data_IF_711212099561
#
_entry.id   IF_711212099561
#
_cell.length_a   1.000
_cell.length_b   1.000
_cell.length_c   1.000
_cell.angle_alpha   90.00
_cell.angle_beta   90.00
_cell.angle_gamma   90.00
#
_symmetry.space_group_name_H-M   'P 1'
#
loop_
_entity.id
_entity.type
_entity.pdbx_description
1 polymer ?
#
# COMPACT_ATOMS: atom_id res chain seq x y z
N UNK A 1 -8.93 52.18 60.50
CA UNK A 1 -8.71 50.77 61.26
C UNK A 1 -9.26 49.84 60.84
N UNK A 2 -9.00 48.92 59.47
CA UNK A 2 -9.21 47.49 59.25
C UNK A 2 -8.29 47.48 58.19
N UNK A 3 -7.36 46.36 58.98
CA UNK A 3 -6.02 45.78 58.68
C UNK A 3 -5.84 45.21 57.46
N UNK A 4 -5.21 45.67 56.59
CA UNK A 4 -4.93 45.18 54.96
C UNK A 4 -4.02 43.46 55.47
N UNK A 5 -4.15 42.34 55.88
CA UNK A 5 -3.71 41.46 56.63
C UNK A 5 -4.23 39.99 55.84
N UNK A 6 -5.50 39.98 55.15
CA UNK A 6 -6.31 38.88 54.97
C UNK A 6 -6.06 38.88 52.89
N UNK A 7 -5.95 40.32 52.50
CA UNK A 7 -6.00 39.79 50.58
C UNK A 7 -4.71 39.16 50.44
N UNK A 8 -4.06 38.68 51.16
CA UNK A 8 -2.62 37.95 50.19
C UNK A 8 -2.74 36.54 49.94
N UNK A 9 -4.14 36.12 50.85
CA UNK A 9 -4.34 34.75 50.81
C UNK A 9 -5.28 34.13 49.96
N UNK A 10 -6.25 34.85 49.35
CA UNK A 10 -7.13 34.59 48.50
C UNK A 10 -6.33 34.80 47.00
N UNK A 11 -5.28 34.96 46.72
CA UNK A 11 -4.70 35.14 45.47
C UNK A 11 -3.77 33.78 45.25
N UNK A 12 -3.70 33.10 46.22
CA UNK A 12 -2.61 31.87 46.20
C UNK A 12 -3.42 30.71 46.52
N UNK A 13 -4.66 30.55 46.85
CA UNK A 13 -5.45 29.99 46.60
C UNK A 13 -6.38 29.45 45.47
N UNK A 14 -6.60 30.39 44.54
CA UNK A 14 -7.05 30.37 43.41
C UNK A 14 -6.60 29.76 42.02
N UNK A 15 -5.51 29.72 42.30
CA UNK A 15 -4.14 29.44 41.46
C UNK A 15 -3.70 27.89 41.40
N UNK A 16 -4.38 27.05 42.42
CA UNK A 16 -4.17 25.60 42.81
C UNK A 16 -5.09 24.61 42.48
N UNK A 17 -6.31 25.38 41.67
CA UNK A 17 -7.63 24.42 41.32
C UNK A 17 -8.17 24.82 39.48
N UNK A 18 -7.41 25.19 39.03
CA UNK A 18 -6.51 24.93 37.33
C UNK A 18 -5.82 23.95 37.17
N UNK A 19 -5.19 22.57 37.84
CA UNK A 19 -4.56 21.89 37.42
C UNK A 19 -5.38 20.28 37.23
N UNK A 20 -6.63 20.26 36.58
CA UNK A 20 -6.51 19.06 36.05
C UNK A 20 -6.25 18.99 34.50
N UNK A 21 -5.02 18.81 34.35
CA UNK A 21 -4.74 18.39 32.99
C UNK A 21 -5.02 16.87 33.39
N UNK A 22 -5.99 15.76 32.89
CA UNK A 22 -5.85 14.87 32.74
C UNK A 22 -4.97 14.13 32.26
N UNK A 23 -4.08 13.79 33.17
CA UNK A 23 -2.33 12.60 33.01
C UNK A 23 -3.25 11.18 32.54
N UNK A 24 -3.72 11.44 31.39
CA UNK A 24 -3.82 10.46 30.03
C UNK A 24 -2.54 9.99 29.91
N UNK A 25 -1.61 9.02 30.36
CA UNK A 25 -0.22 8.47 29.84
C UNK A 25 -0.57 7.86 28.27
N UNK A 26 -1.31 8.59 27.49
CA UNK A 26 -1.05 8.44 26.32
C UNK A 26 -0.04 9.36 25.99
N UNK A 27 1.40 8.28 26.15
CA UNK A 27 2.39 8.24 25.27
C UNK A 27 2.31 8.77 24.09
N UNK A 28 2.33 10.18 23.75
CA UNK A 28 1.77 9.94 22.00
C UNK A 28 3.33 9.91 21.48
N UNK A 29 3.45 8.77 21.30
CA UNK A 29 5.19 8.54 20.36
C UNK A 29 5.16 9.24 19.24
N UNK A 30 5.60 10.67 19.52
CA UNK A 30 6.23 11.77 18.50
C UNK A 30 7.11 10.76 17.37
N UNK A 31 6.84 9.75 16.89
CA UNK A 31 8.20 9.07 16.21
C UNK A 31 7.97 9.98 14.85
N UNK A 32 9.49 9.96 14.83
CA UNK A 32 9.97 11.07 13.96
C UNK A 32 10.14 10.01 12.61
N UNK A 33 8.94 9.95 11.53
CA UNK A 33 8.44 9.18 10.38
C UNK A 33 9.89 9.38 9.44
N UNK A 34 9.70 10.75 8.88
CA UNK A 34 10.63 11.70 7.96
C UNK A 34 11.94 11.27 8.32
N UNK A 35 12.69 11.48 9.73
CA UNK A 35 14.03 10.85 9.91
C UNK A 35 14.01 9.13 9.87
N UNK A 36 13.27 9.06 10.01
CA UNK A 36 13.47 7.36 9.81
C UNK A 36 13.37 7.23 8.34
N UNK A 37 12.66 7.30 7.80
CA UNK A 37 12.67 7.10 6.09
C UNK A 37 14.04 7.66 5.66
N UNK A 38 14.64 8.91 5.96
CA UNK A 38 16.08 9.16 5.87
C UNK A 38 17.22 7.97 5.95
N UNK A 39 16.99 7.46 7.27
CA UNK A 39 17.85 5.96 7.73
C UNK A 39 17.48 5.34 7.07
N UNK A 40 16.47 4.91 6.73
CA UNK A 40 16.03 3.37 5.61
C UNK A 40 16.88 4.02 4.50
N UNK A 41 16.50 4.77 3.70
CA UNK A 41 17.40 5.20 2.63
C UNK A 41 18.97 5.06 2.80
N UNK A 42 19.34 5.42 3.44
CA UNK A 42 20.88 5.47 3.78
C UNK A 42 21.30 3.71 3.67
N UNK A 43 20.54 3.13 4.75
CA UNK A 43 20.84 1.68 4.96
C UNK A 43 20.42 1.02 3.61
N UNK A 44 19.42 1.37 2.75
CA UNK A 44 19.00 0.28 1.63
C UNK A 44 20.17 1.08 0.64
N UNK A 45 20.59 2.33 0.41
CA UNK A 45 21.48 2.67 -0.52
C UNK A 45 23.05 1.91 -0.17
N UNK A 46 23.45 1.76 0.95
CA UNK A 46 24.70 1.24 1.48
C UNK A 46 24.40 -0.28 1.05
N UNK A 47 23.51 -1.25 2.00
CA UNK A 47 23.13 -2.35 1.17
C UNK A 47 23.32 -2.75 -0.56
N UNK A 48 22.80 -1.99 -1.37
CA UNK A 48 22.92 -1.98 -2.50
C UNK A 48 23.98 -1.72 -3.11
N UNK A 49 24.91 -1.16 -2.67
CA UNK A 49 25.87 -0.96 -2.90
C UNK A 49 27.07 -2.11 -2.60
N UNK A 50 27.04 -2.49 -1.56
CA UNK A 50 27.59 -4.06 -0.97
C UNK A 50 27.49 -5.34 -1.08
N UNK A 51 26.44 -5.24 -2.33
CA UNK A 51 26.04 -6.69 -2.88
C UNK A 51 25.88 -6.22 -3.81
N UNK A 52 25.54 -7.81 -4.46
CA UNK A 52 25.12 -8.08 -6.05
C UNK A 52 24.04 -9.01 -5.91
N UNK A 53 23.37 -9.14 -6.91
CA UNK A 53 22.77 -10.82 -7.28
C UNK A 53 22.99 -11.45 -7.85
N UNK A 54 22.97 -13.05 -7.64
CA UNK A 54 23.92 -14.21 -8.02
C UNK A 54 22.77 -14.58 -8.76
N UNK A 55 22.32 -15.09 -9.82
CA UNK A 55 21.57 -15.39 -10.75
C UNK A 55 21.77 -16.84 -10.61
N UNK A 56 22.68 -17.40 -10.64
CA UNK A 56 22.18 -18.93 -10.51
C UNK A 56 21.67 -19.84 -9.05
N UNK A 57 21.56 -19.02 -7.82
CA UNK A 57 21.15 -19.36 -6.83
C UNK A 57 20.05 -18.58 -6.45
N UNK A 58 20.10 -17.58 -7.21
CA UNK A 58 18.17 -16.70 -6.99
C UNK A 58 18.11 -16.73 -5.50
N UNK A 59 19.97 -15.44 -5.39
CA UNK A 59 20.14 -14.90 -3.72
C UNK A 59 20.84 -13.41 -3.71
N UNK A 60 20.80 -12.52 -3.10
CA UNK A 60 21.61 -11.33 -3.17
C UNK A 60 22.78 -12.28 -2.09
N UNK A 61 24.42 -11.38 -2.67
CA UNK A 61 25.27 -11.88 -1.77
C UNK A 61 26.42 -10.97 -1.77
N UNK A 62 27.20 -10.86 -0.95
CA UNK A 62 28.09 -9.47 -0.74
C UNK A 62 29.06 -9.20 -1.65
N UNK A 63 29.26 -8.36 -2.20
CA UNK A 63 30.11 -7.88 -3.66
C UNK A 63 31.28 -8.67 -3.46
N UNK A 64 31.29 -9.02 -4.97
CA UNK A 64 33.26 -9.90 -4.82
C UNK A 64 33.73 -9.36 -6.17
N UNK A 65 35.01 -9.36 -6.20
CA UNK A 65 35.71 -8.84 -7.60
C UNK A 65 35.07 -9.26 -8.69
N UNK A 66 34.92 -8.82 -9.84
CA UNK A 66 34.48 -9.45 -10.98
C UNK A 66 32.96 -9.26 -10.98
N UNK A 67 31.81 -9.22 -9.76
CA UNK A 67 30.95 -8.66 -10.26
C UNK A 67 29.71 -7.52 -10.11
N UNK A 68 29.07 -7.13 -10.57
CA UNK A 68 28.13 -5.69 -10.49
C UNK A 68 27.61 -5.73 -9.29
N UNK A 69 28.02 -4.61 -8.64
CA UNK A 69 27.34 -4.14 -7.18
C UNK A 69 25.64 -3.58 -8.05
N UNK A 70 24.53 -4.20 -6.96
CA UNK A 70 22.93 -3.95 -7.41
C UNK A 70 22.51 -2.75 -7.73
N UNK A 71 23.57 -1.98 -6.88
CA UNK A 71 22.80 -0.34 -7.36
C UNK A 71 23.33 0.20 -8.61
N UNK A 72 24.34 -0.54 -9.24
CA UNK A 72 24.53 -0.55 -10.47
C UNK A 72 24.44 -1.27 -11.64
N UNK A 73 23.58 -2.62 -11.23
CA UNK A 73 23.19 -3.80 -12.02
C UNK A 73 21.77 -2.28 -12.93
N UNK A 74 21.57 -3.25 -14.47
CA UNK A 74 20.21 -1.84 -15.24
C UNK A 74 19.49 -2.56 -14.93
N UNK A 75 19.21 -3.64 -14.10
CA UNK A 75 17.78 -4.69 -13.92
C UNK A 75 17.43 -3.54 -12.80
N UNK A 76 18.35 -2.98 -11.46
CA UNK A 76 17.55 -2.44 -10.38
C UNK A 76 17.07 -1.10 -11.27
N UNK A 77 15.62 -0.70 -10.90
CA UNK A 77 15.50 0.48 -10.44
C UNK A 77 14.58 1.00 -9.61
N UNK A 78 14.40 2.50 -9.26
CA UNK A 78 13.81 2.69 -8.04
C UNK A 78 12.53 3.58 -8.75
N UNK A 79 11.90 3.64 -7.65
CA UNK A 79 10.07 4.86 -7.83
C UNK A 79 10.19 5.95 -6.44
N UNK A 80 10.18 6.71 -6.39
CA UNK A 80 9.67 7.37 -5.39
C UNK A 80 8.07 7.71 -5.52
N UNK A 81 7.45 7.37 -4.24
CA UNK A 81 6.34 7.55 -4.24
C UNK A 81 6.09 8.22 -2.81
N UNK A 82 4.56 8.92 -2.73
CA UNK A 82 4.30 10.21 -1.39
C UNK A 82 2.81 8.93 -0.71
N UNK A 83 3.39 8.79 0.64
CA UNK A 83 2.82 8.53 1.64
C UNK A 83 2.59 8.67 2.60
N UNK A 84 1.10 8.95 3.43
CA UNK A 84 1.52 10.18 4.88
C UNK A 84 2.61 10.86 4.57
N UNK A 85 2.36 11.77 3.70
CA UNK A 85 2.44 12.89 3.35
C UNK A 85 4.17 13.08 3.30
N UNK A 86 4.90 11.73 3.12
CA UNK A 86 6.38 12.32 3.22
C UNK A 86 6.67 10.79 1.74
N UNK A 87 7.47 11.56 0.88
CA UNK A 87 8.24 10.88 -0.57
C UNK A 87 9.13 10.04 0.52
N UNK A 88 8.54 8.12 -0.05
CA UNK A 88 9.49 6.90 -0.06
C UNK A 88 10.26 6.53 -1.54
N UNK A 89 11.66 6.63 -1.19
CA UNK A 89 12.25 5.92 -2.30
C UNK A 89 12.07 4.13 -2.14
N UNK A 90 11.71 3.63 -2.52
CA UNK A 90 11.56 2.02 -3.04
C UNK A 90 12.29 1.35 -4.35
N UNK A 91 12.87 0.52 -4.43
CA UNK A 91 13.90 -0.87 -5.67
C UNK A 91 13.38 -1.77 -5.53
N UNK A 92 13.43 -1.71 -6.77
CA UNK A 92 12.54 -3.19 -7.38
C UNK A 92 14.17 -4.02 -8.33
N UNK A 93 14.32 -4.98 -8.52
CA UNK A 93 14.88 -5.43 -9.54
C UNK A 93 14.10 -6.83 -10.56
N UNK A 94 13.42 -6.81 -11.65
CA UNK A 94 13.57 -7.61 -12.33
C UNK A 94 14.27 -8.96 -13.05
N UNK A 95 14.29 -9.69 -12.57
CA UNK A 95 15.09 -11.01 -13.21
C UNK A 95 14.52 -11.52 -14.13
N UNK A 96 13.29 -12.38 -14.25
CA UNK A 96 12.77 -12.81 -15.38
C UNK A 96 11.34 -12.16 -15.55
N UNK A 97 11.37 -11.56 -16.72
CA UNK A 97 9.64 -11.03 -17.12
C UNK A 97 8.66 -12.46 -17.43
N UNK A 98 7.54 -11.41 -16.91
CA UNK A 98 6.92 -12.62 -16.99
C UNK A 98 5.61 -12.88 -18.41
N UNK A 99 5.22 -13.72 -19.13
CA UNK A 99 4.61 -14.23 -19.78
C UNK A 99 3.44 -13.54 -20.18
N UNK A 100 2.86 -12.96 -19.23
CA UNK A 100 1.09 -13.07 -19.40
C UNK A 100 0.67 -11.97 -20.02
N UNK A 101 -0.33 -12.24 -20.76
CA UNK A 101 -0.64 -11.32 -21.88
C UNK A 101 -1.48 -9.91 -21.02
N UNK A 102 -1.93 -10.49 -19.79
CA UNK A 102 -2.59 -8.82 -18.92
C UNK A 102 -1.80 -7.88 -18.73
N UNK A 103 -0.01 -8.09 -18.97
CA UNK A 103 0.31 -7.51 -18.33
C UNK A 103 0.72 -6.86 -16.71
N UNK A 104 1.19 -6.03 -16.38
CA UNK A 104 1.40 -5.48 -15.11
C UNK A 104 0.13 -4.96 -14.68
N UNK A 105 -0.01 -5.62 -12.72
CA UNK A 105 -1.41 -5.50 -12.29
C UNK A 105 -1.25 -3.89 -11.82
N UNK A 106 -2.42 -3.20 -11.83
CA UNK A 106 -2.88 -2.30 -11.32
C UNK A 106 -2.51 -2.07 -9.39
N UNK A 107 -2.71 -0.81 -9.15
CA UNK A 107 -2.08 -0.71 -7.35
C UNK A 107 -3.21 -1.66 -6.90
N UNK A 108 -4.26 -1.80 -7.26
CA UNK A 108 -5.12 -2.69 -6.51
C UNK A 108 -5.92 -4.32 -6.82
N UNK A 109 -5.17 -4.38 -8.42
CA UNK A 109 -5.53 -6.10 -8.42
C UNK A 109 -4.66 -6.84 -7.67
N UNK A 110 -5.56 -7.98 -7.48
CA UNK A 110 -5.35 -9.13 -6.71
C UNK A 110 -3.84 -9.75 -7.50
N UNK A 111 -3.04 -10.18 -6.60
CA UNK A 111 -2.01 -11.05 -6.90
C UNK A 111 -1.93 -12.42 -6.22
N UNK A 112 -1.08 -13.64 -7.31
CA UNK A 112 -1.17 -14.58 -7.10
C UNK A 112 0.66 -14.73 -7.06
N UNK A 113 0.88 -15.35 -5.66
CA UNK A 113 2.82 -14.82 -5.52
C UNK A 113 2.92 -16.08 -4.77
N UNK A 114 4.63 -16.27 -4.83
CA UNK A 114 5.26 -17.06 -3.59
C UNK A 114 6.35 -15.65 -3.17
N UNK A 115 7.12 -15.78 -2.25
CA UNK A 115 8.11 -14.79 -1.33
C UNK A 115 9.08 -15.10 -0.72
N UNK A 116 10.47 -15.27 -0.31
CA UNK A 116 11.08 -14.98 0.34
C UNK A 116 11.31 -13.69 1.15
N UNK A 117 10.95 -13.61 2.80
CA UNK A 117 11.01 -11.93 3.25
C UNK A 117 12.13 -12.20 4.17
N UNK A 118 13.31 -10.97 3.81
CA UNK A 118 13.93 -10.72 4.68
C UNK A 118 14.18 -9.20 5.27
N UNK A 119 14.46 -9.19 6.50
CA UNK A 119 14.66 -7.72 7.14
C UNK A 119 15.91 -7.28 6.73
N UNK A 120 16.12 -6.21 6.68
CA UNK A 120 17.37 -5.22 6.76
C UNK A 120 17.46 -5.12 7.90
N UNK A 121 18.37 -5.65 8.54
CA UNK A 121 18.55 -5.36 9.98
C UNK A 121 19.83 -3.96 10.00
N UNK A 122 20.73 -3.98 9.31
CA UNK A 122 21.80 -3.26 9.23
C UNK A 122 22.38 -3.13 7.83
N UNK A 123 22.91 -1.74 6.86
CA UNK A 123 23.09 -1.77 5.80
C UNK A 123 23.61 -2.98 5.45
N UNK A 124 24.50 -4.03 5.98
CA UNK A 124 25.79 -5.30 5.33
C UNK A 124 24.67 -6.04 5.50
N UNK A 125 23.45 -6.31 6.11
CA UNK A 125 22.34 -7.94 6.89
C UNK A 125 21.32 -8.00 6.71
N UNK A 126 20.81 -8.73 5.93
CA UNK A 126 19.56 -9.32 5.79
C UNK A 126 19.48 -10.36 7.01
N UNK A 127 18.13 -10.42 7.36
CA UNK A 127 18.29 -11.52 8.22
C UNK A 127 16.57 -12.04 8.02
N UNK A 128 16.86 -13.35 7.44
CA UNK A 128 15.56 -14.21 7.18
C UNK A 128 14.28 -14.22 7.84
N UNK A 129 13.30 -13.82 7.50
CA UNK A 129 12.05 -13.87 8.58
C UNK A 129 11.09 -14.83 8.42
N UNK A 130 10.75 -14.79 6.81
CA UNK A 130 9.95 -16.08 6.12
C UNK A 130 9.66 -16.36 4.73
N UNK A 131 9.32 -17.73 4.54
CA UNK A 131 9.09 -18.25 2.95
C UNK A 131 7.99 -17.94 3.04
N UNK A 132 6.81 -17.75 2.10
CA UNK A 132 5.40 -18.18 1.43
C UNK A 132 6.06 -18.91 0.37
N UNK A 133 6.22 -20.66 0.59
CA UNK A 133 6.49 -21.19 -0.38
C UNK A 133 5.30 -22.07 -1.66
N UNK A 134 3.88 -21.93 -0.70
CA UNK A 134 2.55 -22.05 -1.69
C UNK A 134 2.23 -20.81 -1.85
N UNK A 135 1.73 -20.65 -3.51
CA UNK A 135 2.00 -19.01 -4.24
C UNK A 135 0.25 -19.29 -3.70
N UNK A 136 -0.06 -17.88 -3.29
CA UNK A 136 -1.49 -17.48 -2.19
C UNK A 136 -1.56 -16.70 -2.84
N UNK A 137 -3.22 -16.08 -3.28
CA UNK A 137 -3.89 -14.67 -3.30
C UNK A 137 -3.47 -13.65 -2.56
N UNK A 138 -3.62 -12.40 -2.90
CA UNK A 138 -3.06 -11.46 -2.60
C UNK A 138 -4.02 -10.24 -2.84
N UNK A 139 -4.77 -9.80 -2.24
CA UNK A 139 -5.71 -8.60 -2.49
C UNK A 139 -5.59 -7.38 -1.66
N UNK A 140 -5.86 -6.37 -2.40
CA UNK A 140 -5.49 -4.81 -1.83
C UNK A 140 -7.13 -4.58 -0.64
N UNK A 141 -7.87 -5.06 -0.34
CA UNK A 141 -8.37 -5.01 1.05
C UNK A 141 -7.93 -5.60 2.58
N UNK A 142 -6.64 -6.18 2.26
CA UNK A 142 -6.31 -7.28 2.92
C UNK A 142 -4.79 -7.01 3.30
N UNK A 143 -3.80 -6.39 2.27
CA UNK A 143 -2.41 -5.70 2.61
C UNK A 143 -2.43 -5.54 3.48
N UNK A 144 -1.47 -6.30 4.27
CA UNK A 144 -0.17 -5.60 5.58
C UNK A 144 0.05 -4.50 5.36
N UNK A 145 0.97 -4.71 3.91
CA UNK A 145 2.25 -3.78 3.72
C UNK A 145 2.26 -2.79 2.34
N UNK A 146 1.67 -1.61 3.04
CA UNK A 146 1.50 -0.63 1.62
C UNK A 146 1.92 -0.89 0.66
N UNK A 147 3.17 -0.90 0.37
CA UNK A 147 4.41 -0.77 -0.52
C UNK A 147 4.38 -2.05 -1.72
N UNK A 148 3.34 -3.11 -1.56
CA UNK A 148 3.30 -3.79 -2.14
C UNK A 148 1.99 -3.44 -3.29
N UNK A 149 1.11 -2.73 -3.24
CA UNK A 149 0.34 -2.33 -4.20
C UNK A 149 1.08 -1.12 -5.31
N UNK A 150 2.19 -0.58 -5.14
CA UNK A 150 3.24 -0.42 -5.89
C UNK A 150 4.31 -1.32 -6.57
N UNK A 151 4.81 -2.27 -5.43
CA UNK A 151 6.02 -2.87 -6.13
C UNK A 151 5.47 -3.75 -6.84
N UNK A 152 4.45 -4.06 -6.95
CA UNK A 152 3.87 -5.88 -8.50
C UNK A 152 3.96 -5.09 -9.55
N UNK A 153 3.21 -3.40 -9.05
CA UNK A 153 3.39 -3.00 -10.69
C UNK A 153 4.18 -2.86 -11.59
N UNK A 154 5.66 -3.04 -10.93
CA UNK A 154 6.44 -3.60 -11.83
C UNK A 154 6.65 -4.76 -12.86
N UNK A 155 6.14 -6.01 -12.18
CA UNK A 155 6.26 -6.92 -12.32
C UNK A 155 4.48 -7.74 -13.29
N UNK A 156 5.57 -8.87 -14.49
CA UNK A 156 3.90 -8.91 -15.33
C UNK A 156 4.06 -10.85 -14.73
N UNK A 157 2.80 -11.16 -14.52
CA UNK A 157 2.83 -12.80 -13.98
C UNK A 157 3.10 -13.81 -15.20
N UNK A 158 2.91 -14.54 -15.32
CA UNK A 158 2.72 -16.24 -15.57
C UNK A 158 1.44 -16.23 -16.28
N UNK A 159 1.42 -17.48 -16.71
CA UNK A 159 0.38 -17.86 -17.74
C UNK A 159 -0.03 -19.40 -16.84
N UNK A 160 -1.22 -19.42 -16.73
CA UNK A 160 -2.23 -20.60 -16.09
C UNK A 160 -1.97 -21.54 -17.25
N UNK A 161 -1.23 -22.74 -16.71
CA UNK A 161 -1.15 -23.81 -17.73
C UNK A 161 -1.36 -25.12 -17.33
N UNK A 162 -2.23 -25.02 -16.69
CA UNK A 162 -3.16 -26.44 -15.72
C UNK A 162 -3.96 -26.75 -16.92
N UNK A 163 -3.61 -28.20 -17.03
CA UNK A 163 -4.29 -29.49 -17.29
C UNK A 163 -5.57 -29.95 -16.97
N UNK A 164 -5.13 -31.09 -16.53
CA UNK A 164 -6.03 -32.66 -16.01
C UNK A 164 -4.96 -32.72 -15.23
N UNK A 165 -4.86 -31.55 -13.70
CA UNK A 165 -4.18 -31.60 -13.09
C UNK A 165 -4.16 -30.79 -11.37
N UNK A 166 -3.49 -30.76 -10.55
CA UNK A 166 -3.12 -29.41 -10.03
C UNK A 166 -2.61 -28.43 -10.77
N UNK A 167 -2.85 -26.95 -10.07
CA UNK A 167 -2.59 -25.91 -10.63
C UNK A 167 -1.19 -25.51 -11.23
N UNK A 168 -1.09 -25.14 -12.71
CA UNK A 168 0.39 -24.96 -12.79
C UNK A 168 1.10 -23.50 -13.64
N UNK A 169 2.27 -23.15 -13.87
CA UNK A 169 2.02 -21.87 -14.73
C UNK A 169 3.50 -21.90 -15.33
N UNK A 170 3.36 -21.16 -15.98
CA UNK A 170 4.26 -21.17 -16.78
C UNK A 170 4.89 -19.45 -17.18
N UNK A 171 6.08 -19.51 -17.23
CA UNK A 171 7.22 -18.38 -17.63
C UNK A 171 6.29 -16.95 -16.71
N UNK A 172 6.56 -17.64 -15.04
CA UNK A 172 5.95 -16.47 -14.21
C UNK A 172 7.11 -15.44 -14.31
N UNK A 173 6.68 -14.30 -13.44
CA UNK A 173 7.80 -12.86 -13.39
C UNK A 173 8.29 -12.81 -12.40
N UNK A 174 9.99 -12.98 -12.38
CA UNK A 174 10.46 -12.88 -10.89
C UNK A 174 11.19 -11.65 -10.34
N UNK A 175 11.41 -11.18 -9.62
CA UNK A 175 12.50 -10.51 -9.33
C UNK A 175 12.46 -10.21 -7.68
N UNK A 176 12.87 -8.66 -7.58
CA UNK A 176 13.11 -8.43 -5.85
C UNK A 176 12.51 -7.01 -5.46
N UNK A 177 11.48 -7.03 -4.45
CA UNK A 177 11.83 -5.11 -4.23
C UNK A 177 11.98 -5.07 -3.07
N UNK A 178 12.31 -3.76 -2.46
CA UNK A 178 12.99 -3.56 -1.13
C UNK A 178 12.54 -2.26 -0.71
N UNK A 179 11.43 -2.29 0.08
CA UNK A 179 10.41 -1.14 0.61
C UNK A 179 11.61 -0.84 1.95
N UNK A 180 11.37 0.65 2.03
CA UNK A 180 11.80 1.35 3.35
C UNK A 180 10.58 0.83 4.40
N UNK A 181 10.97 1.03 5.52
CA UNK A 181 9.83 0.99 7.02
C UNK A 181 8.28 1.17 6.65
N UNK A 182 8.75 2.62 6.06
CA UNK A 182 7.35 3.83 6.08
C UNK A 182 6.55 3.06 4.90
N UNK A 183 7.17 2.58 3.76
CA UNK A 183 6.20 2.05 3.18
C UNK A 183 5.92 0.34 3.61
N UNK A 184 6.39 -0.02 4.64
CA UNK A 184 6.18 -1.38 5.41
C UNK A 184 5.49 -1.47 6.84
N UNK A 185 6.16 -2.02 7.64
CA UNK A 185 5.32 -1.76 8.73
C UNK A 185 5.41 -0.61 9.87
N UNK A 186 5.62 0.77 9.28
CA UNK A 186 6.01 1.78 10.40
C UNK A 186 6.73 1.59 11.43
N UNK A 187 6.03 2.65 12.21
CA UNK A 187 6.77 2.01 13.61
C UNK A 187 5.59 1.15 14.67
N UNK A 188 5.10 0.49 13.57
CA UNK A 188 3.69 -0.91 14.36
C UNK A 188 4.25 -1.94 13.90
N UNK A 189 3.63 -2.82 14.28
CA UNK A 189 3.24 -4.28 13.79
C UNK A 189 4.31 -5.10 14.72
N UNK A 190 4.97 -6.47 13.70
CA UNK A 190 5.68 -7.41 14.28
C UNK A 190 7.06 -6.96 13.79
N UNK A 191 7.22 -6.28 12.83
CA UNK A 191 8.81 -5.93 12.21
C UNK A 191 8.79 -4.21 11.66
N UNK A 192 8.44 -3.76 12.99
CA UNK A 192 8.69 -2.23 13.56
C UNK A 192 9.84 -1.29 12.95
N UNK A 193 10.14 -0.40 12.34
CA UNK A 193 11.22 0.27 11.51
C UNK A 193 12.01 -0.24 10.80
N UNK A 194 11.69 -1.61 10.05
CA UNK A 194 12.21 -2.65 9.55
C UNK A 194 11.83 -2.36 7.51
N UNK A 195 13.29 -2.06 6.94
CA UNK A 195 13.02 -2.25 5.41
C UNK A 195 12.77 -3.47 5.44
N UNK A 196 12.38 -3.97 4.43
CA UNK A 196 11.93 -5.33 4.14
C UNK A 196 11.99 -5.71 2.26
N UNK A 197 13.33 -6.87 2.31
CA UNK A 197 13.10 -7.32 0.96
C UNK A 197 12.30 -8.37 1.01
N UNK A 198 11.60 -8.29 -0.22
CA UNK A 198 10.88 -9.91 -0.93
C UNK A 198 11.58 -10.63 -2.51
N UNK A 199 11.98 -11.35 -2.09
CA UNK A 199 12.50 -12.20 -3.28
C UNK A 199 11.40 -12.27 -3.52
N UNK A 200 10.24 -12.19 -5.24
CA UNK A 200 9.32 -12.83 -5.32
C UNK A 200 9.03 -13.63 -6.88
N UNK A 201 8.11 -14.69 -6.76
CA UNK A 201 7.82 -15.07 -8.11
C UNK A 201 6.15 -15.08 -8.66
N UNK A 202 6.00 -14.16 -9.30
CA UNK A 202 4.54 -13.49 -9.63
C UNK A 202 3.55 -14.46 -10.34
N UNK A 203 3.01 -15.37 -10.47
CA UNK A 203 2.07 -16.53 -10.66
C UNK A 203 1.03 -16.08 -11.77
N UNK A 204 0.33 -15.02 -11.20
CA UNK A 204 -0.89 -14.53 -11.91
C UNK A 204 -1.32 -13.39 -11.50
N UNK A 205 -2.38 -12.50 -11.80
CA UNK A 205 -2.96 -11.21 -11.36
C UNK A 205 -4.50 -11.47 -11.54
N UNK A 206 -5.55 -10.54 -10.94
CA UNK A 206 -6.96 -10.68 -11.57
C UNK A 206 -6.78 -9.14 -11.79
N UNK A 207 -6.73 -8.69 -13.30
CA UNK A 207 -6.72 -7.65 -14.05
C UNK A 207 -8.26 -6.93 -13.70
N UNK A 208 -8.10 -6.20 -13.30
CA UNK A 208 -9.64 -5.25 -12.96
C UNK A 208 -10.26 -5.79 -12.05
N UNK A 209 -9.34 -6.17 -10.75
CA UNK A 209 -10.13 -6.93 -9.77
C UNK A 209 -11.14 -5.58 -9.08
N UNK A 210 -12.00 -6.02 -9.08
CA UNK A 210 -13.53 -5.70 -8.26
C UNK A 210 -13.61 -6.25 -6.97
N UNK A 211 -13.26 -5.88 -5.69
CA UNK A 211 -13.30 -6.44 -4.70
C UNK A 211 -14.74 -6.29 -3.95
N UNK A 212 -15.74 -5.04 -4.00
CA UNK A 212 -17.10 -5.46 -3.26
C UNK A 212 -17.82 -6.37 -4.60
N UNK A 213 -17.57 -6.10 -5.42
CA UNK A 213 -18.70 -6.98 -6.48
C UNK A 213 -19.89 -6.05 -7.08
N UNK A 214 -19.57 -4.44 -7.15
CA UNK A 214 -20.26 -3.32 -7.64
C UNK A 214 -20.55 -3.40 -9.23
N UNK A 215 -19.29 -4.15 -9.46
CA UNK A 215 -19.55 -4.11 -11.57
C UNK A 215 -18.35 -2.85 -11.42
N UNK A 216 -17.83 -2.11 -10.69
CA UNK A 216 -16.43 -0.96 -10.90
C UNK A 216 -15.43 -1.86 -10.60
N UNK A 217 -14.71 -2.10 -11.42
CA UNK A 217 -12.95 -2.17 -11.27
C UNK A 217 -12.66 -1.43 -10.33
N UNK A 218 -11.75 -1.78 -8.88
CA UNK A 218 -11.60 -1.07 -8.22
C UNK A 218 -10.36 -0.03 -8.30
N UNK A 219 -9.94 0.27 -9.13
CA UNK A 219 -8.82 1.07 -9.91
C UNK A 219 -9.51 2.06 -10.72
N UNK A 220 -10.88 2.09 -11.03
CA UNK A 220 -11.57 3.27 -11.40
C UNK A 220 -12.22 4.09 -10.15
N UNK A 221 -12.20 3.45 -8.96
CA UNK A 221 -12.59 3.93 -7.39
C UNK A 221 -11.69 5.03 -6.97
N UNK A 222 -10.51 5.58 -7.99
CA UNK A 222 -9.59 6.64 -7.69
C UNK A 222 -10.14 8.30 -7.74
N UNK A 223 -11.62 8.67 -7.55
CA UNK A 223 -12.12 9.40 -7.90
C UNK A 223 -11.45 10.82 -7.94
N UNK A 224 -10.51 11.09 -7.10
CA UNK A 224 -9.77 12.17 -7.03
C UNK A 224 -8.44 12.25 -8.20
N UNK A 225 -8.19 10.81 -8.70
CA UNK A 225 -7.09 10.64 -9.44
C UNK A 225 -5.84 10.86 -8.78
N UNK A 226 -5.03 10.92 -7.51
CA UNK A 226 -4.24 10.44 -7.25
C UNK A 226 -2.90 9.78 -7.10
N UNK A 227 -3.94 8.04 -7.48
CA UNK A 227 -3.35 7.10 -7.44
C UNK A 227 -3.82 5.95 -6.50
N UNK A 228 -4.01 6.59 -5.35
CA UNK A 228 -4.11 5.87 -4.19
C UNK A 228 -6.31 5.59 -4.28
N UNK A 229 -6.59 4.51 -4.71
CA UNK A 229 -8.02 4.30 -4.52
C UNK A 229 -8.68 4.18 -2.90
N UNK A 230 -7.86 3.35 -2.02
CA UNK A 230 -7.59 3.46 -0.65
C UNK A 230 -7.49 4.68 -0.11
N UNK A 231 -7.71 5.62 -0.24
CA UNK A 231 -8.16 7.33 -0.04
C UNK A 231 -9.29 7.59 0.12
N UNK A 232 -10.12 7.31 -0.87
CA UNK A 232 -11.65 7.92 -1.45
C UNK A 232 -12.83 7.11 -0.91
N UNK A 233 -13.38 7.68 0.13
CA UNK A 233 -14.74 7.72 0.67
C UNK A 233 -15.77 8.56 0.27
N UNK A 234 -16.29 8.75 -0.86
CA UNK A 234 -17.83 9.83 -1.36
C UNK A 234 -18.33 9.71 -0.28
N UNK A 235 -18.65 9.18 0.61
CA UNK A 235 -20.07 9.70 1.20
C UNK A 235 -19.58 9.64 3.16
N UNK A 236 -18.33 9.30 3.07
CA UNK A 236 -17.96 9.71 4.16
C UNK A 236 -18.24 8.91 5.74
N UNK A 237 -18.01 7.80 5.25
CA UNK A 237 -19.06 6.52 6.19
C UNK A 237 -17.50 5.67 6.69
N UNK A 238 -16.51 6.01 6.08
CA UNK A 238 -15.41 5.03 6.39
C UNK A 238 -15.23 3.88 6.04
N UNK A 239 -15.98 3.50 4.48
CA UNK A 239 -15.95 2.00 3.76
C UNK A 239 -15.40 3.30 2.81
N UNK A 240 -14.08 2.69 2.37
CA UNK A 240 -13.20 2.98 0.82
C UNK A 240 -14.30 2.77 -0.15
N UNK A 241 -14.51 3.14 -1.35
CA UNK A 241 -15.22 3.10 -2.29
C UNK A 241 -15.17 2.14 -2.67
N UNK A 242 -13.68 1.66 -2.73
CA UNK A 242 -13.95 -0.01 -3.81
C UNK A 242 -13.71 -1.24 -2.66
N UNK A 243 -14.54 -0.93 -1.54
CA UNK A 243 -14.70 -1.75 -0.81
C UNK A 243 -16.09 -1.83 -0.18
N UNK A 244 -16.85 -0.56 -0.84
CA UNK A 244 -18.04 0.25 -0.62
C UNK A 244 -19.03 -0.84 -1.75
N UNK A 245 -20.44 -0.46 -1.76
CA UNK A 245 -21.32 -1.73 -2.75
C UNK A 245 -22.32 -0.22 -3.19
N UNK A 246 -22.44 1.08 -2.12
CA UNK A 246 -23.14 1.99 -2.33
C UNK A 246 -22.59 3.40 -2.20
N UNK A 247 -21.69 4.04 -2.78
CA UNK A 247 -20.42 4.63 -2.72
C UNK A 247 -20.92 6.24 -2.29
N UNK A 248 -22.23 6.45 -2.43
CA UNK A 248 -23.15 7.43 -1.78
C UNK A 248 -23.94 7.52 -0.87
N UNK A 249 -24.13 6.47 -0.37
CA UNK A 249 -25.28 6.01 0.59
C UNK A 249 -26.40 6.79 0.37
N UNK A 250 -27.08 6.69 -0.59
CA UNK A 250 -28.15 6.44 -1.22
C UNK A 250 -29.47 5.50 -0.66
N UNK A 251 -29.13 4.64 -0.82
CA UNK A 251 -29.55 2.42 -0.51
C UNK A 251 -30.00 2.43 -1.90
N UNK A 252 -29.32 2.85 -3.29
CA UNK A 252 -29.08 1.95 -4.14
C UNK A 252 -27.85 1.57 -4.19
N UNK A 253 -27.64 0.14 -4.52
CA UNK A 253 -26.14 -0.36 -5.01
C UNK A 253 -25.62 0.69 -6.59
N UNK A 254 -24.01 1.05 -6.24
CA UNK A 254 -23.77 1.27 -7.63
C UNK A 254 -23.87 0.66 -8.63
N UNK A 255 -24.06 -0.65 -8.82
CA UNK A 255 -24.24 -1.46 -9.92
C UNK A 255 -25.83 -1.18 -10.41
N UNK A 256 -26.71 -1.20 -9.55
CA UNK A 256 -28.18 -0.89 -9.81
C UNK A 256 -28.45 0.70 -10.32
N UNK A 257 -27.41 1.60 -10.91
CA UNK A 257 -27.67 2.82 -11.01
C UNK A 257 -26.46 3.06 -12.96
N UNK A 258 -26.74 1.87 -13.38
CA UNK A 258 -26.92 1.30 -14.87
C UNK A 258 -27.71 1.84 -15.44
N UNK A 259 -27.67 3.21 -15.86
CA UNK A 259 -29.11 3.98 -16.60
C UNK A 259 -29.64 3.02 -17.55
N UNK A 260 -28.47 3.36 -18.66
CA UNK A 260 -28.54 3.21 -19.84
C UNK A 260 -28.12 1.57 -20.14
N UNK A 261 -27.85 0.43 -19.17
CA UNK A 261 -27.87 -0.80 -19.40
C UNK A 261 -26.82 -1.36 -20.25
N UNK A 262 -25.61 -0.67 -20.00
CA UNK A 262 -24.07 -1.35 -20.84
C UNK A 262 -23.18 -1.19 -19.71
N UNK A 263 -23.45 -1.42 -18.68
CA UNK A 263 -22.66 -2.19 -17.56
C UNK A 263 -22.14 -1.47 -16.91
N UNK A 264 -21.90 -0.45 -17.19
CA UNK A 264 -20.87 0.76 -16.72
C UNK A 264 -21.30 1.70 -16.15
N UNK A 265 -22.04 1.65 -14.66
CA UNK A 265 -22.27 2.79 -14.00
C UNK A 265 -21.25 4.16 -14.04
N UNK A 266 -20.14 4.32 -14.57
CA UNK A 266 -19.21 5.56 -14.02
C UNK A 266 -19.55 6.28 -15.13
N UNK A 267 -20.63 5.93 -16.39
CA UNK A 267 -20.71 6.69 -17.67
C UNK A 267 -22.30 7.38 -17.70
N UNK A 268 -23.42 7.21 -16.24
CA UNK A 268 -24.53 7.51 -16.18
C UNK A 268 -24.69 8.90 -15.57
N UNK A 269 -24.75 9.66 -16.17
CA UNK A 269 -25.03 11.42 -15.66
C UNK A 269 -26.30 12.01 -15.68
N UNK A 270 -27.12 11.94 -14.38
CA UNK A 270 -28.64 11.80 -14.67
C UNK A 270 -29.61 12.75 -13.44
N UNK A 271 -28.65 13.54 -12.75
CA UNK A 271 -28.45 15.04 -12.17
C UNK A 271 -28.41 16.36 -13.10
N UNK A 272 -29.39 17.07 -13.21
CA UNK A 272 -28.96 18.05 -14.29
C UNK A 272 -28.36 19.21 -13.40
N UNK A 273 -28.50 19.37 -12.14
CA UNK A 273 -27.58 20.09 -11.15
C UNK A 273 -25.84 19.76 -10.81
N UNK A 274 -25.80 18.59 -11.01
CA UNK A 274 -24.21 17.81 -11.21
C UNK A 274 -23.83 17.21 -11.91
N UNK A 275 -23.84 17.58 -13.32
CA UNK A 275 -23.86 16.74 -14.71
C UNK A 275 -22.74 16.14 -14.91
N UNK A 276 -21.82 16.09 -14.01
CA UNK A 276 -20.56 15.54 -13.83
C UNK A 276 -19.92 14.68 -12.88
N UNK A 277 -20.53 14.92 -11.92
CA UNK A 277 -20.78 13.53 -10.95
C UNK A 277 -21.75 12.44 -11.17
N UNK A 278 -20.77 11.22 -11.51
CA UNK A 278 -21.85 9.99 -11.99
C UNK A 278 -22.13 9.54 -10.95
N UNK A 279 -24.12 9.10 -11.52
CA UNK A 279 -25.53 8.55 -10.17
C UNK A 279 -24.88 7.95 -9.07
N UNK A 280 -23.26 6.98 -9.28
CA UNK A 280 -23.63 6.20 -8.12
C UNK A 280 -22.39 6.70 -7.32
N UNK A 281 -21.90 8.34 -7.10
CA UNK A 281 -21.48 9.28 -6.42
C UNK A 281 -22.31 10.01 -6.42
N UNK A 282 -23.86 10.20 -6.28
CA UNK A 282 -24.04 11.34 -6.52
C UNK A 282 -26.12 10.54 -5.39
N UNK A 283 -25.86 11.23 -4.01
CA UNK A 283 -26.60 10.73 -3.23
C UNK A 283 -27.84 11.28 -3.39
N UNK A 284 -28.08 12.31 -4.35
CA UNK A 284 -29.31 13.00 -4.69
C UNK A 284 -30.30 11.94 -5.88
N UNK A 285 -29.51 10.92 -6.38
CA UNK A 285 -29.87 9.69 -7.67
C UNK A 285 -30.42 8.65 -6.42
N UNK A 286 -31.43 8.43 -6.27
CA UNK A 286 -32.21 7.31 -5.49
C UNK A 286 -32.94 6.48 -6.46
N UNK A 287 -32.58 6.19 -7.35
CA UNK A 287 -33.03 5.44 -8.68
C UNK A 287 -32.68 4.28 -9.27
N UNK A 288 -33.08 2.93 -8.53
CA UNK A 288 -32.76 1.60 -9.25
C UNK A 288 -32.99 1.50 -10.77
N UNK A 289 -32.53 1.23 -11.43
CA UNK A 289 -32.63 0.84 -12.68
C UNK A 289 -32.78 -0.31 -13.54
#
# INVERSE_FOLDING_TARGET
MIKFKHLFYVAVVGTLLYACGSDSNSIIDNFDHEAQAVKDQDSIVKFLKAHYYKDAVDSIKPLIDGETALIDDVRLKSRVINEYDIDYTYYYFVKEEGISAKGNPSVVDSVLTTYRLSSLDSSNKLTKVQDLTRATWFNASQIAVRGWLHAFTHFVGGENATGNGPITYNGTGKGFFLLPSGLSYRNGGNLPNKSLLYIIDLYDIVEDTDHDQDGIPSIYEDIDGDGKPWNDDTDEDRVLNFLDSDDDDDGVLTKDEDKNGDGDPRNDFNDPNKPNVPDYLNRDIRVKY
#
